data_IF_720612903168
#
_entry.id   IF_720612903168
#
_cell.length_a   1.000
_cell.length_b   1.000
_cell.length_c   1.000
_cell.angle_alpha   90.00
_cell.angle_beta   90.00
_cell.angle_gamma   90.00
#
_symmetry.space_group_name_H-M   'P 1'
#
loop_
_entity.id
_entity.type
_entity.pdbx_description
1 polymer ?
#
# COMPACT_ATOMS: atom_id res chain seq x y z
N UNK A 1 65.11 -29.35 -8.50
CA UNK A 1 65.34 -28.16 -7.70
C UNK A 1 64.01 -27.59 -8.30
N UNK A 2 62.84 -27.68 -7.94
CA UNK A 2 61.33 -27.33 -8.38
C UNK A 2 61.50 -25.64 -8.37
N UNK A 3 60.54 -24.91 -9.54
CA UNK A 3 60.01 -23.92 -9.37
C UNK A 3 58.48 -23.90 -9.79
N UNK A 4 57.85 -23.45 -8.94
CA UNK A 4 56.50 -23.59 -8.56
C UNK A 4 56.16 -22.14 -9.63
N UNK A 5 55.49 -22.29 -10.83
CA UNK A 5 54.75 -20.83 -11.16
C UNK A 5 53.45 -21.59 -10.59
N UNK A 6 53.23 -19.77 -9.74
CA UNK A 6 52.14 -19.20 -8.96
C UNK A 6 50.86 -18.72 -10.25
N UNK A 7 49.92 -19.18 -10.49
CA UNK A 7 48.82 -19.23 -10.81
C UNK A 7 47.81 -18.32 -10.36
N UNK A 8 47.76 -16.80 -10.58
CA UNK A 8 46.66 -16.39 -9.56
C UNK A 8 45.39 -16.18 -10.42
N UNK A 9 44.65 -16.93 -10.21
CA UNK A 9 43.58 -17.09 -10.79
C UNK A 9 42.86 -15.57 -10.22
N UNK A 10 42.64 -14.37 -10.47
CA UNK A 10 41.52 -13.02 -10.10
C UNK A 10 40.25 -13.89 -10.89
N UNK A 11 39.25 -14.61 -9.41
CA UNK A 11 38.18 -14.50 -9.57
C UNK A 11 37.21 -13.35 -9.39
N UNK A 12 37.35 -13.02 -10.45
CA UNK A 12 35.53 -11.87 -10.88
C UNK A 12 34.49 -12.56 -10.52
N UNK A 13 34.06 -12.12 -8.96
CA UNK A 13 32.74 -11.96 -8.61
C UNK A 13 31.90 -10.99 -8.98
N UNK A 14 31.50 -11.17 -10.58
CA UNK A 14 30.26 -10.41 -10.86
C UNK A 14 29.34 -10.29 -10.32
N UNK A 15 28.82 -9.82 -8.93
CA UNK A 15 27.50 -10.47 -8.19
C UNK A 15 26.86 -9.82 -9.44
N UNK A 16 25.98 -10.74 -10.61
CA UNK A 16 24.59 -10.40 -10.75
C UNK A 16 23.53 -10.45 -9.46
N UNK A 17 23.75 -8.89 -9.18
CA UNK A 17 22.29 -8.18 -9.05
C UNK A 17 21.64 -7.99 -10.15
N UNK A 18 20.81 -9.48 -9.87
CA UNK A 18 19.61 -9.06 -11.24
C UNK A 18 18.99 -8.20 -11.13
N UNK A 19 19.56 -7.39 -12.11
CA UNK A 19 18.13 -5.74 -12.13
C UNK A 19 17.14 -6.37 -12.77
N UNK A 20 16.05 -5.96 -12.16
CA UNK A 20 15.00 -6.76 -12.51
C UNK A 20 14.03 -5.12 -13.50
N UNK A 21 14.78 -5.71 -14.63
CA UNK A 21 13.59 -5.17 -15.73
C UNK A 21 12.62 -4.10 -15.38
N UNK A 22 12.82 -2.47 -15.53
CA UNK A 22 11.65 -2.14 -14.68
C UNK A 22 10.70 -2.09 -15.67
N UNK A 23 9.22 -2.00 -14.85
CA UNK A 23 7.86 -2.32 -15.95
C UNK A 23 7.58 -1.28 -16.50
N UNK A 24 7.27 -0.76 -17.95
CA UNK A 24 6.92 0.79 -18.32
C UNK A 24 5.65 0.64 -17.79
N UNK A 25 5.00 2.03 -17.45
CA UNK A 25 3.81 2.37 -17.46
C UNK A 25 3.09 3.38 -18.65
N UNK A 26 1.81 3.41 -19.58
CA UNK A 26 1.81 4.53 -20.24
C UNK A 26 1.66 5.61 -19.16
N UNK A 27 2.51 6.49 -20.39
CA UNK A 27 1.54 7.77 -19.93
C UNK A 27 1.05 8.37 -19.73
N UNK A 28 -0.35 8.61 -19.72
CA UNK A 28 -1.46 9.22 -20.12
C UNK A 28 -1.52 10.62 -19.23
N UNK A 29 -2.05 11.52 -20.36
CA UNK A 29 -2.19 13.00 -20.25
C UNK A 29 -4.36 13.07 -19.98
N UNK A 30 -4.83 12.98 -18.72
CA UNK A 30 -6.26 12.63 -18.43
C UNK A 30 -6.75 13.77 -18.68
N UNK A 31 -6.06 14.79 -18.37
CA UNK A 31 -6.77 16.25 -18.56
C UNK A 31 -7.37 16.24 -20.13
N UNK A 32 -6.49 16.23 -21.21
CA UNK A 32 -6.91 15.72 -22.65
C UNK A 32 -7.77 14.68 -22.89
N UNK A 33 -7.24 13.72 -22.40
CA UNK A 33 -8.39 12.20 -22.18
C UNK A 33 -9.39 12.32 -21.75
N UNK A 34 -9.90 13.47 -20.93
CA UNK A 34 -11.17 13.49 -20.45
C UNK A 34 -11.82 14.52 -20.78
N UNK A 35 -11.21 15.36 -21.71
CA UNK A 35 -11.59 17.05 -21.95
C UNK A 35 -13.59 16.77 -21.85
N UNK A 36 -14.18 17.32 -21.54
CA UNK A 36 -15.50 17.73 -21.91
C UNK A 36 -16.30 16.24 -21.10
N UNK A 37 -15.65 15.73 -20.16
CA UNK A 37 -16.15 14.90 -19.02
C UNK A 37 -16.49 15.73 -17.53
N UNK A 38 -17.50 15.26 -17.09
CA UNK A 38 -18.05 15.89 -15.76
C UNK A 38 -17.19 14.88 -14.86
N UNK A 39 -16.32 15.09 -13.98
CA UNK A 39 -16.20 14.35 -12.86
C UNK A 39 -17.53 13.66 -11.72
N UNK A 40 -17.18 12.67 -11.69
CA UNK A 40 -18.84 12.30 -10.93
C UNK A 40 -18.52 12.55 -9.66
N UNK A 41 -19.42 12.97 -9.03
CA UNK A 41 -19.73 12.99 -7.53
C UNK A 41 -19.54 12.00 -6.56
N UNK A 42 -19.94 12.13 -5.82
CA UNK A 42 -19.73 10.77 -4.59
C UNK A 42 -21.27 10.43 -4.50
N UNK A 43 -22.14 10.68 -5.12
CA UNK A 43 -23.86 9.72 -4.85
C UNK A 43 -22.94 8.56 -6.06
N UNK A 44 -22.56 9.43 -7.64
CA UNK A 44 -22.24 8.88 -8.55
C UNK A 44 -21.51 7.65 -8.46
N UNK A 45 -20.11 7.81 -7.63
CA UNK A 45 -18.89 7.07 -7.44
C UNK A 45 -19.51 5.88 -6.50
N UNK A 46 -20.25 6.21 -5.81
CA UNK A 46 -21.13 5.16 -5.13
C UNK A 46 -21.91 4.14 -6.02
N UNK A 47 -22.84 4.61 -6.39
CA UNK A 47 -23.20 3.61 -7.56
C UNK A 47 -22.57 2.94 -8.42
N UNK A 48 -21.20 3.29 -9.22
CA UNK A 48 -20.64 2.34 -9.69
C UNK A 48 -19.54 1.41 -8.51
N UNK A 49 -19.38 2.00 -7.44
CA UNK A 49 -18.24 1.21 -6.05
C UNK A 49 -19.03 -0.19 -6.02
N UNK A 50 -18.38 -1.43 -6.30
CA UNK A 50 -18.93 -2.71 -6.03
C UNK A 50 -17.85 -3.68 -6.40
N UNK A 51 -18.53 -4.66 -6.53
CA UNK A 51 -18.03 -6.26 -7.02
C UNK A 51 -18.54 -6.29 -8.21
N UNK A 52 -18.36 -6.82 -9.30
CA UNK A 52 -18.61 -6.98 -10.71
C UNK A 52 -18.05 -8.83 -11.12
N UNK A 53 -18.82 -9.21 -11.68
CA UNK A 53 -18.47 -10.32 -12.25
C UNK A 53 -17.77 -9.86 -13.52
N UNK A 54 -16.53 -11.03 -13.90
CA UNK A 54 -16.11 -10.61 -15.12
C UNK A 54 -17.00 -11.80 -16.15
N UNK A 55 -17.37 -11.00 -16.99
CA UNK A 55 -17.66 -11.58 -18.11
C UNK A 55 -17.13 -12.09 -19.36
N UNK A 56 -16.11 -10.87 -19.89
CA UNK A 56 -14.78 -11.28 -20.87
C UNK A 56 -14.01 -10.76 -19.97
N UNK A 57 -12.47 -11.25 -19.97
CA UNK A 57 -11.30 -10.88 -19.44
C UNK A 57 -10.75 -11.79 -18.35
N UNK A 58 -11.85 -12.92 -18.18
CA UNK A 58 -11.22 -14.03 -16.98
C UNK A 58 -10.16 -14.51 -16.60
N UNK A 59 -9.28 -14.70 -17.78
CA UNK A 59 -8.10 -15.17 -17.94
C UNK A 59 -7.27 -14.36 -17.19
N UNK A 60 -7.63 -13.14 -17.01
CA UNK A 60 -6.40 -11.66 -16.44
C UNK A 60 -7.37 -11.06 -14.99
N UNK A 61 -8.59 -11.31 -15.22
CA UNK A 61 -8.98 -10.67 -13.93
C UNK A 61 -9.69 -11.54 -13.16
N UNK A 62 -10.03 -13.28 -13.31
CA UNK A 62 -10.18 -13.65 -12.47
C UNK A 62 -12.13 -13.84 -12.45
N UNK A 63 -12.98 -14.49 -12.32
CA UNK A 63 -13.98 -14.65 -12.25
C UNK A 63 -14.66 -13.22 -11.36
N UNK A 64 -14.15 -12.45 -10.60
CA UNK A 64 -14.98 -11.18 -9.78
C UNK A 64 -13.66 -9.94 -9.89
N UNK A 65 -14.18 -8.91 -10.14
CA UNK A 65 -13.43 -7.80 -9.25
C UNK A 65 -13.97 -6.89 -8.80
N UNK A 66 -13.00 -5.96 -7.16
CA UNK A 66 -13.76 -4.82 -6.82
C UNK A 66 -13.34 -3.81 -7.30
N UNK A 67 -14.33 -3.13 -7.68
CA UNK A 67 -14.34 -1.68 -8.56
C UNK A 67 -14.77 -0.58 -7.32
N UNK A 68 -13.23 0.52 -6.72
CA UNK A 68 -13.51 1.32 -5.83
C UNK A 68 -12.80 2.40 -6.45
N UNK A 69 -13.16 4.04 -5.33
CA UNK A 69 -12.51 5.19 -6.05
C UNK A 69 -11.83 5.56 -4.61
N UNK A 70 -10.58 6.05 -4.51
CA UNK A 70 -9.83 6.84 -4.19
C UNK A 70 -10.07 8.27 -4.44
N UNK A 71 -10.46 9.10 -3.55
CA UNK A 71 -10.82 10.30 -4.08
C UNK A 71 -11.71 10.41 -5.38
N UNK A 72 -11.18 10.98 -6.55
CA UNK A 72 -11.16 11.26 -7.77
C UNK A 72 -10.91 9.86 -8.87
N UNK A 73 -9.80 8.81 -8.03
CA UNK A 73 -9.22 7.94 -8.81
C UNK A 73 -10.30 7.33 -8.94
N UNK A 74 -10.36 6.06 -9.82
CA UNK A 74 -10.89 5.09 -10.37
C UNK A 74 -9.77 4.32 -10.00
N UNK A 75 -10.52 2.79 -9.38
CA UNK A 75 -9.78 1.64 -9.31
C UNK A 75 -10.38 0.45 -9.79
N UNK A 76 -9.73 -0.38 -9.86
CA UNK A 76 -10.20 -1.92 -10.12
C UNK A 76 -9.23 -3.02 -9.35
N UNK A 77 -9.75 -3.93 -9.09
CA UNK A 77 -8.50 -4.81 -7.97
C UNK A 77 -8.86 -6.41 -8.48
N UNK A 78 -8.04 -6.99 -9.03
CA UNK A 78 -8.39 -8.73 -9.17
C UNK A 78 -7.42 -9.35 -8.57
N UNK A 79 -7.69 -10.25 -8.54
CA UNK A 79 -7.41 -11.63 -7.36
C UNK A 79 -6.35 -11.93 -8.23
N UNK A 80 -6.85 -12.40 -9.13
CA UNK A 80 -5.91 -13.13 -10.49
C UNK A 80 -4.86 -12.19 -10.98
N UNK A 81 -3.18 -13.42 -11.02
CA UNK A 81 -2.61 -12.41 -10.84
C UNK A 81 -1.57 -11.13 -10.23
N UNK A 82 -2.54 -10.72 -9.09
CA UNK A 82 -2.50 -9.83 -8.52
C UNK A 82 -2.79 -8.36 -9.64
N UNK A 83 -3.66 -8.38 -10.01
CA UNK A 83 -4.20 -7.30 -10.72
C UNK A 83 -4.34 -5.64 -10.32
N UNK A 84 -3.83 -4.51 -10.30
CA UNK A 84 -4.51 -3.69 -10.39
C UNK A 84 -4.85 -2.70 -11.56
N UNK A 85 -6.11 -1.83 -11.86
CA UNK A 85 -6.65 -0.89 -12.59
C UNK A 85 -6.66 0.33 -12.04
N UNK A 86 -5.65 1.71 -12.25
CA UNK A 86 -5.96 3.04 -11.69
C UNK A 86 -5.85 3.87 -13.12
N UNK A 87 -7.00 5.12 -12.85
CA UNK A 87 -7.22 5.96 -13.61
C UNK A 87 -8.18 6.83 -13.18
N UNK A 88 -9.05 7.75 -14.26
CA UNK A 88 -10.20 8.44 -13.94
C UNK A 88 -11.01 8.22 -15.07
N UNK A 89 -12.03 9.09 -14.43
CA UNK A 89 -13.07 8.86 -15.20
C UNK A 89 -14.53 10.33 -14.51
N UNK A 90 -15.46 10.27 -15.61
CA UNK A 90 -16.54 11.11 -16.13
C UNK A 90 -17.41 10.88 -16.53
N UNK A 91 -18.47 11.52 -16.22
CA UNK A 91 -20.06 11.64 -17.11
C UNK A 91 -19.79 12.23 -18.67
N UNK A 92 -19.96 11.79 -20.08
CA UNK A 92 -19.86 12.24 -21.18
C UNK A 92 -21.40 11.69 -21.67
N UNK A 93 -22.17 12.98 -21.52
CA UNK A 93 -23.61 12.95 -22.24
C UNK A 93 -24.44 11.98 -20.96
N UNK A 94 -25.30 10.47 -22.06
CA UNK A 94 -25.56 9.81 -21.33
C UNK A 94 -24.82 8.44 -20.87
N UNK A 95 -23.30 8.42 -20.94
CA UNK A 95 -22.66 7.51 -20.51
C UNK A 95 -21.23 8.22 -19.86
N UNK A 96 -20.59 7.09 -19.03
CA UNK A 96 -19.88 7.46 -18.32
C UNK A 96 -18.36 6.44 -18.77
N UNK A 97 -17.36 7.43 -18.95
CA UNK A 97 -15.69 6.99 -19.63
C UNK A 97 -14.90 6.98 -18.80
N UNK A 98 -13.97 5.97 -18.50
CA UNK A 98 -12.81 5.99 -17.66
C UNK A 98 -11.46 5.49 -18.37
N UNK A 99 -10.25 6.52 -18.06
CA UNK A 99 -9.20 6.21 -18.87
C UNK A 99 -8.62 5.75 -17.91
N UNK A 100 -7.51 4.51 -18.16
CA UNK A 100 -6.61 3.80 -16.88
C UNK A 100 -5.62 2.91 -17.49
N UNK A 101 -4.67 3.13 -16.38
CA UNK A 101 -3.44 1.70 -16.69
C UNK A 101 -3.81 0.54 -15.70
N UNK A 102 -3.29 -0.28 -16.53
CA UNK A 102 -3.30 -1.69 -15.34
C UNK A 102 -1.85 -2.27 -15.23
N UNK A 103 -1.26 -3.18 -14.05
CA UNK A 103 -0.61 -3.83 -14.01
C UNK A 103 -0.93 -4.95 -13.54
N UNK A 104 0.00 -5.99 -13.54
CA UNK A 104 0.14 -7.10 -12.98
C UNK A 104 1.08 -7.97 -12.18
N UNK A 105 1.23 -7.58 -11.18
CA UNK A 105 2.28 -7.59 -10.12
C UNK A 105 2.73 -8.67 -10.13
N UNK A 106 2.42 -9.81 -10.00
CA UNK A 106 3.27 -11.38 -10.81
C UNK A 106 4.02 -11.61 -11.57
N UNK A 107 3.93 -10.45 -12.92
CA UNK A 107 4.71 -10.66 -14.23
C UNK A 107 4.90 -9.40 -14.46
N UNK A 108 5.79 -9.27 -16.04
CA UNK A 108 6.20 -7.56 -16.52
C UNK A 108 4.83 -6.77 -16.65
N UNK A 109 3.66 -7.68 -16.97
CA UNK A 109 2.20 -6.94 -17.77
C UNK A 109 1.87 -5.70 -16.96
N UNK A 110 1.74 -4.83 -18.22
CA UNK A 110 1.42 -3.85 -17.73
C UNK A 110 0.59 -2.78 -18.84
N UNK A 111 -0.21 -2.24 -18.89
CA UNK A 111 -0.74 -1.10 -20.25
C UNK A 111 -1.95 -0.21 -19.54
N UNK A 112 -2.49 -0.03 -21.20
CA UNK A 112 -3.47 0.64 -20.80
C UNK A 112 -4.83 0.32 -20.85
N UNK A 113 -6.19 0.28 -20.17
CA UNK A 113 -7.35 -0.29 -20.12
C UNK A 113 -8.53 1.08 -20.11
N UNK A 114 -9.47 1.04 -21.03
CA UNK A 114 -10.52 2.49 -21.16
C UNK A 114 -11.65 1.50 -21.08
N UNK A 115 -12.59 2.18 -20.41
CA UNK A 115 -13.40 1.60 -19.82
C UNK A 115 -14.81 2.56 -19.96
N UNK A 116 -16.23 1.98 -20.78
CA UNK A 116 -17.09 2.58 -21.03
C UNK A 116 -18.15 2.44 -20.01
N UNK A 117 -19.25 2.90 -19.09
CA UNK A 117 -20.63 2.50 -19.24
C UNK A 117 -21.53 3.03 -20.40
N UNK A 118 -21.75 2.38 -20.94
CA UNK A 118 -22.36 2.74 -22.17
C UNK A 118 -24.08 3.14 -21.46
N UNK A 119 -24.99 4.49 -22.36
CA UNK A 119 -26.01 4.46 -21.22
C UNK A 119 -27.01 3.59 -21.76
N UNK A 120 -26.95 2.47 -22.30
CA UNK A 120 -27.87 1.40 -22.70
C UNK A 120 -27.62 0.27 -21.52
N UNK A 121 -26.34 0.33 -21.10
CA UNK A 121 -25.96 -1.06 -19.81
C UNK A 121 -26.05 0.03 -18.58
N UNK A 122 -26.76 0.96 -17.99
CA UNK A 122 -26.27 1.67 -16.82
C UNK A 122 -25.96 2.65 -16.98
N UNK A 123 -25.43 3.47 -17.95
CA UNK A 123 -24.50 4.33 -18.00
C UNK A 123 -25.53 5.57 -18.05
N UNK A 124 -27.21 5.41 -18.30
CA UNK A 124 -27.82 6.63 -18.44
C UNK A 124 -28.36 6.96 -16.77
N UNK A 125 -28.47 5.62 -16.03
CA UNK A 125 -29.03 5.97 -14.25
C UNK A 125 -28.04 6.41 -13.33
N UNK A 126 -26.51 5.95 -14.05
CA UNK A 126 -25.61 6.57 -13.03
C UNK A 126 -25.22 7.57 -13.28
N UNK A 127 -25.59 8.37 -14.61
CA UNK A 127 -25.35 9.89 -14.88
C UNK A 127 -26.21 10.34 -14.20
N UNK A 128 -27.52 10.19 -14.38
CA UNK A 128 -28.49 10.74 -13.63
C UNK A 128 -28.49 10.61 -12.03
N UNK A 129 -27.60 9.89 -11.61
CA UNK A 129 -27.26 9.84 -10.34
C UNK A 129 -28.34 8.78 -9.63
N UNK A 130 -29.08 7.75 -10.24
CA UNK A 130 -30.24 6.79 -9.97
C UNK A 130 -29.93 5.87 -9.47
N UNK A 131 -30.48 4.77 -9.08
CA UNK A 131 -30.44 3.34 -8.44
C UNK A 131 -29.11 2.98 -7.99
N UNK A 132 -29.37 1.75 -7.38
CA UNK A 132 -27.99 1.29 -7.01
C UNK A 132 -26.51 0.53 -8.22
N UNK A 133 -27.20 1.02 -8.90
CA UNK A 133 -25.92 0.09 -9.92
C UNK A 133 -26.22 -1.10 -10.37
N UNK A 134 -27.24 -1.87 -9.88
CA UNK A 134 -27.34 -3.46 -10.17
C UNK A 134 -27.22 -4.13 -11.32
N UNK A 135 -26.48 -4.60 -11.55
CA UNK A 135 -26.49 -5.27 -13.23
C UNK A 135 -25.60 -3.96 -14.27
N UNK A 136 -25.69 -3.06 -13.82
CA UNK A 136 -24.76 -1.84 -14.96
C UNK A 136 -23.44 -3.18 -15.19
N UNK A 137 -23.02 -2.29 -16.80
CA UNK A 137 -21.90 -3.01 -16.74
C UNK A 137 -20.96 -2.37 -17.53
N UNK A 138 -19.58 -2.56 -17.29
CA UNK A 138 -18.87 -1.41 -17.73
C UNK A 138 -17.51 -2.58 -18.77
N UNK A 139 -17.57 -1.80 -20.22
CA UNK A 139 -17.09 -2.56 -21.08
C UNK A 139 -16.15 -1.83 -22.15
N UNK A 140 -14.53 -2.47 -22.53
CA UNK A 140 -13.83 -1.67 -22.85
C UNK A 140 -12.60 -2.42 -23.34
N UNK A 141 -11.85 -2.07 -23.72
CA UNK A 141 -10.73 -3.08 -24.24
C UNK A 141 -9.35 -2.69 -23.73
N UNK A 142 -8.48 -3.97 -22.92
CA UNK A 142 -7.77 -3.89 -22.44
C UNK A 142 -6.16 -3.83 -23.91
N UNK A 143 -5.27 -2.94 -23.33
CA UNK A 143 -4.27 -2.71 -24.22
C UNK A 143 -3.01 -3.84 -24.15
N UNK A 144 -2.84 -4.49 -24.73
CA UNK A 144 -1.23 -5.80 -24.59
C UNK A 144 -0.60 -5.41 -25.79
N UNK A 145 0.70 -5.32 -25.11
CA UNK A 145 2.17 -5.04 -26.18
C UNK A 145 1.87 -5.02 -27.66
N UNK A 146 1.16 -6.36 -28.53
CA UNK A 146 0.98 -6.13 -29.69
C UNK A 146 -0.72 -6.43 -29.67
N UNK A 147 -1.02 -6.70 -28.85
CA UNK A 147 -2.90 -7.20 -28.71
C UNK A 147 -3.79 -6.51 -27.75
N UNK A 148 -4.71 -6.84 -27.98
CA UNK A 148 -6.11 -6.30 -27.33
C UNK A 148 -7.32 -7.24 -27.15
N UNK A 149 -7.35 -7.37 -25.64
CA UNK A 149 -8.51 -8.02 -24.57
C UNK A 149 -9.61 -7.27 -23.92
N UNK A 150 -10.55 -7.58 -24.81
CA UNK A 150 -12.08 -7.18 -24.73
C UNK A 150 -12.65 -7.42 -22.96
N UNK A 151 -12.50 -6.04 -22.34
CA UNK A 151 -12.91 -6.83 -20.79
C UNK A 151 -14.47 -6.39 -20.78
N UNK A 152 -15.03 -7.07 -20.13
CA UNK A 152 -16.77 -6.62 -19.82
C UNK A 152 -17.42 -7.31 -18.39
N UNK A 153 -17.59 -6.21 -17.31
CA UNK A 153 -17.55 -6.50 -16.14
C UNK A 153 -19.19 -5.77 -15.65
N UNK A 154 -19.77 -6.90 -15.51
CA UNK A 154 -21.16 -7.02 -14.39
C UNK A 154 -21.20 -6.49 -12.78
N UNK A 155 -21.70 -5.45 -13.22
CA UNK A 155 -22.19 -5.50 -11.42
C UNK A 155 -22.79 -6.49 -10.45
N UNK A 156 -22.54 -6.95 -9.72
CA UNK A 156 -23.21 -7.84 -8.70
C UNK A 156 -24.01 -7.28 -7.73
N UNK A 157 -23.03 -6.11 -7.32
CA UNK A 157 -23.77 -5.47 -5.53
C UNK A 157 -23.04 -4.80 -5.28
N UNK A 158 -23.44 -3.83 -3.81
CA UNK A 158 -22.35 -3.07 -3.18
C UNK A 158 -21.63 -4.21 -2.58
N UNK A 159 -20.52 -2.99 -2.29
CA UNK A 159 -19.54 -3.52 -1.10
C UNK A 159 -20.28 -3.18 0.33
N UNK A 160 -20.42 -4.56 1.15
CA UNK A 160 -21.33 -4.11 2.29
C UNK A 160 -20.48 -2.90 3.51
N UNK A 161 -21.13 -2.49 4.21
CA UNK A 161 -20.71 -1.16 4.99
C UNK A 161 -19.85 -1.70 6.02
N UNK A 162 -19.94 -2.77 6.65
CA UNK A 162 -19.41 -3.38 7.56
C UNK A 162 -18.00 -3.80 7.30
N UNK A 163 -17.80 -3.63 5.83
CA UNK A 163 -16.18 -3.72 5.71
C UNK A 163 -15.39 -2.54 5.91
N UNK A 164 -16.14 -1.63 6.10
CA UNK A 164 -15.53 -0.46 5.76
C UNK A 164 -14.11 0.02 7.06
N UNK A 165 -14.35 -0.47 8.22
CA UNK A 165 -13.68 -0.26 9.14
C UNK A 165 -11.95 -1.32 9.23
N UNK A 166 -12.91 -2.12 8.03
CA UNK A 166 -11.14 -3.01 8.65
C UNK A 166 -9.55 -1.97 7.08
N UNK A 167 -8.62 -2.53 7.84
CA UNK A 167 -7.26 -2.03 7.51
C UNK A 167 -6.99 -2.43 6.37
N UNK A 168 -6.76 -2.24 5.47
CA UNK A 168 -5.48 -3.01 4.25
C UNK A 168 -4.57 -2.27 4.85
N UNK A 169 -3.40 -2.57 5.29
CA UNK A 169 -2.00 -1.83 5.44
C UNK A 169 -0.96 -2.09 4.77
N UNK A 170 -0.89 -1.41 3.71
CA UNK A 170 0.06 -1.21 2.98
C UNK A 170 1.78 -1.32 3.29
N UNK A 171 2.77 -2.90 3.31
CA UNK A 171 4.18 -2.73 4.24
C UNK A 171 4.89 -1.73 3.32
N UNK A 172 5.76 -0.88 4.04
CA UNK A 172 6.62 -0.34 3.70
C UNK A 172 6.12 0.93 2.85
N UNK A 173 4.71 1.11 2.91
CA UNK A 173 4.00 2.28 1.88
C UNK A 173 3.72 1.94 0.95
N UNK A 174 3.38 0.63 0.76
CA UNK A 174 2.73 -0.04 -0.51
C UNK A 174 3.57 -1.60 -0.97
N UNK A 175 4.64 -2.05 -0.54
CA UNK A 175 4.77 -3.07 -0.96
C UNK A 175 6.35 -2.90 -1.12
N UNK A 176 7.37 -4.13 -1.59
CA UNK A 176 8.73 -4.22 -1.39
C UNK A 176 9.06 -3.92 -2.90
N UNK A 177 10.38 -3.60 -3.27
CA UNK A 177 11.04 -3.37 -4.66
C UNK A 177 10.83 -4.68 -5.52
N UNK A 178 10.77 -5.38 -4.85
CA UNK A 178 10.19 -7.11 -5.63
C UNK A 178 9.02 -6.55 -6.06
N UNK A 179 8.12 -6.28 -5.91
CA UNK A 179 6.90 -5.91 -6.48
C UNK A 179 6.97 -5.13 -8.18
N UNK A 180 8.35 -4.61 -7.99
CA UNK A 180 7.69 -3.88 -9.66
C UNK A 180 7.00 -2.84 -9.83
N UNK A 181 6.98 -2.28 -8.91
CA UNK A 181 5.57 -1.04 -8.49
C UNK A 181 6.25 0.05 -9.11
N UNK A 182 7.64 0.35 -9.79
CA UNK A 182 8.29 1.11 -10.54
C UNK A 182 8.53 2.45 -9.20
N UNK A 183 8.31 1.92 -7.81
CA UNK A 183 8.48 3.18 -6.95
C UNK A 183 9.26 2.36 -6.35
N UNK A 184 9.92 3.07 -5.29
CA UNK A 184 10.76 2.42 -4.52
C UNK A 184 10.47 2.42 -2.99
N UNK A 185 10.11 1.07 -2.28
CA UNK A 185 10.13 0.75 -0.91
C UNK A 185 10.16 2.18 0.13
N UNK A 186 8.87 2.23 0.92
CA UNK A 186 9.81 3.41 2.09
C UNK A 186 10.05 4.99 1.49
N UNK A 187 9.59 4.72 -0.03
CA UNK A 187 9.94 6.00 -0.44
C UNK A 187 8.31 6.79 -0.39
N UNK A 188 8.15 8.11 -0.81
CA UNK A 188 7.10 9.13 -0.70
C UNK A 188 6.28 8.96 -1.94
N UNK A 189 6.92 8.91 -3.10
CA UNK A 189 6.49 8.44 -4.39
C UNK A 189 5.51 6.88 -4.16
N UNK A 190 6.07 5.69 -3.33
CA UNK A 190 5.65 4.66 -3.24
C UNK A 190 4.12 5.32 -1.90
N UNK A 191 4.66 5.95 -0.98
CA UNK A 191 3.18 6.39 -0.53
C UNK A 191 2.02 6.45 -0.93
N UNK A 192 2.22 7.85 -2.12
CA UNK A 192 0.83 8.14 -2.80
C UNK A 192 0.66 7.03 -3.86
N UNK A 193 1.02 6.18 -4.03
CA UNK A 193 0.91 4.86 -4.90
C UNK A 193 -0.44 4.03 -3.77
N UNK A 194 -0.22 3.89 -2.49
CA UNK A 194 -1.01 2.79 -1.74
C UNK A 194 -2.63 3.08 -1.97
N UNK A 195 -2.78 4.14 -1.90
CA UNK A 195 -4.05 3.95 -1.66
C UNK A 195 -4.94 3.62 -2.97
N UNK A 196 -4.31 3.71 -4.19
CA UNK A 196 -3.96 2.92 -5.53
C UNK A 196 -4.61 1.46 -5.92
N UNK A 197 -3.51 0.97 -4.91
CA UNK A 197 -3.87 -0.31 -4.66
C UNK A 197 -4.90 -1.09 -3.76
N UNK A 198 -5.11 0.02 -3.35
CA UNK A 198 -6.19 -0.67 -2.42
C UNK A 198 -6.02 -0.46 -1.16
N UNK A 199 -5.02 0.10 -1.01
CA UNK A 199 -4.81 0.24 0.95
C UNK A 199 -5.69 1.44 1.61
N UNK A 200 -6.05 1.19 2.70
CA UNK A 200 -7.01 2.42 3.48
C UNK A 200 -5.74 2.86 4.39
N UNK A 201 -4.41 2.33 4.47
CA UNK A 201 -3.98 2.67 6.18
C UNK A 201 -2.18 2.46 5.14
N UNK A 202 -1.17 2.53 5.41
CA UNK A 202 0.35 2.11 5.56
C UNK A 202 1.05 1.89 6.72
N UNK A 203 1.98 1.19 6.57
CA UNK A 203 3.11 1.08 7.30
C UNK A 203 4.46 1.62 6.70
N UNK A 204 5.40 1.98 7.12
CA UNK A 204 6.19 2.38 7.36
C UNK A 204 7.88 2.44 8.54
N UNK A 205 9.25 2.35 7.80
CA UNK A 205 10.15 1.78 9.07
C UNK A 205 10.92 2.92 9.14
N UNK A 206 10.82 3.10 10.32
CA UNK A 206 11.82 4.32 10.77
C UNK A 206 13.25 4.30 11.62
N UNK A 207 14.22 4.62 10.75
CA UNK A 207 15.52 4.65 11.19
C UNK A 207 16.30 6.10 11.61
N UNK A 208 17.57 6.04 11.64
CA UNK A 208 17.82 7.46 12.33
C UNK A 208 19.33 7.98 11.55
N UNK A 209 19.94 8.76 10.95
CA UNK A 209 21.14 9.74 10.36
C UNK A 209 21.92 9.57 11.77
N UNK A 210 23.31 9.77 11.28
CA UNK A 210 24.42 10.20 11.95
C UNK A 210 23.87 11.17 13.12
N UNK A 211 23.21 12.27 12.50
CA UNK A 211 22.98 13.46 13.62
C UNK A 211 21.77 13.19 14.27
N UNK A 212 21.15 12.22 14.11
CA UNK A 212 19.72 11.92 14.71
C UNK A 212 18.83 12.56 14.21
N UNK A 213 18.15 12.68 12.86
CA UNK A 213 17.48 12.69 12.41
C UNK A 213 16.43 11.38 11.56
N UNK A 214 15.61 11.58 12.32
CA UNK A 214 14.75 9.84 11.73
C UNK A 214 14.06 10.15 10.08
N UNK A 215 14.35 8.88 9.72
CA UNK A 215 14.33 9.11 7.88
C UNK A 215 13.09 7.72 7.64
N UNK A 216 12.57 7.44 6.98
CA UNK A 216 12.40 6.09 6.45
C UNK A 216 12.97 5.61 5.37
N UNK A 217 13.53 4.08 5.99
CA UNK A 217 14.14 3.64 5.53
C UNK A 217 14.08 1.89 6.00
N UNK A 218 14.13 1.23 6.09
CA UNK A 218 13.75 -0.41 6.36
C UNK A 218 15.24 -1.22 6.71
N UNK A 219 16.52 -1.02 5.78
CA UNK A 219 17.40 -1.78 6.33
C UNK A 219 18.20 -1.20 7.34
N UNK A 220 19.07 -2.30 8.09
CA UNK A 220 19.34 -1.52 8.87
C UNK A 220 21.49 -0.82 8.49
N UNK A 221 21.17 -0.97 7.15
CA UNK A 221 22.92 -1.07 5.86
C UNK A 221 22.31 -0.42 4.21
N UNK A 222 22.54 0.58 4.12
CA UNK A 222 22.30 0.70 2.62
C UNK A 222 23.64 -0.46 2.06
N UNK A 223 22.37 -0.73 1.01
CA UNK A 223 22.99 -2.25 -0.05
C UNK A 223 22.76 -1.45 -1.27
N UNK A 224 23.44 -2.18 -2.47
CA UNK A 224 23.17 -1.68 -4.02
C UNK A 224 21.64 -1.98 -4.12
N UNK A 225 21.09 -3.51 -3.47
CA UNK A 225 19.71 -3.95 -3.64
C UNK A 225 18.39 -2.40 -3.32
N UNK A 226 18.98 -1.66 -2.26
CA UNK A 226 18.07 -0.49 -1.57
C UNK A 226 18.72 0.93 -2.44
N UNK A 227 19.84 1.07 -2.31
CA UNK A 227 20.44 2.55 -2.50
C UNK A 227 21.38 1.97 -3.47
N UNK A 228 21.39 1.81 -4.81
CA UNK A 228 22.75 1.76 -5.10
C UNK A 228 23.44 2.53 -5.73
N UNK A 229 24.51 2.87 -4.56
CA UNK A 229 25.89 4.32 -4.32
C UNK A 229 26.91 3.69 -4.28
N UNK A 230 28.18 3.58 -5.14
CA UNK A 230 29.44 3.56 -4.50
C UNK A 230 30.22 4.29 -3.31
N UNK A 231 29.17 5.05 -2.87
CA UNK A 231 29.66 5.83 -1.19
C UNK A 231 28.49 5.90 -0.44
N UNK A 232 27.89 5.29 -0.58
CA UNK A 232 27.09 4.78 0.53
C UNK A 232 26.50 3.55 1.26
N UNK A 233 27.09 2.90 1.56
CA UNK A 233 27.07 1.48 1.89
C UNK A 233 27.37 1.56 3.51
N UNK A 234 26.69 0.31 3.80
CA UNK A 234 26.75 -0.11 5.03
C UNK A 234 25.73 0.37 5.92
N UNK A 235 26.06 0.99 7.44
CA UNK A 235 25.26 0.87 8.11
C UNK A 235 24.64 2.28 8.10
N UNK A 236 23.44 2.29 8.35
CA UNK A 236 22.57 3.89 8.22
C UNK A 236 22.79 5.08 8.89
N UNK A 237 23.14 4.84 10.06
CA UNK A 237 23.84 5.93 11.27
C UNK A 237 24.92 6.54 10.95
N UNK A 238 26.04 5.64 10.36
CA UNK A 238 26.93 6.21 9.55
C UNK A 238 26.89 7.46 9.02
N UNK A 239 25.92 7.74 8.31
CA UNK A 239 25.95 9.10 7.59
C UNK A 239 24.78 9.92 7.66
N UNK A 240 25.07 11.42 7.46
CA UNK A 240 24.29 12.15 7.49
C UNK A 240 23.31 12.56 6.45
N UNK A 241 21.82 13.10 6.49
CA UNK A 241 20.98 13.55 5.57
C UNK A 241 21.67 13.85 4.76
N UNK A 242 22.82 15.18 4.74
CA UNK A 242 23.39 15.63 3.74
C UNK A 242 23.97 15.18 2.76
N UNK A 243 25.03 13.98 3.17
CA UNK A 243 25.80 13.18 2.66
C UNK A 243 24.77 11.76 1.83
N UNK A 244 23.41 11.50 2.73
CA UNK A 244 22.73 10.65 2.20
C UNK A 244 22.19 11.56 0.59
N UNK A 245 21.92 12.88 0.97
CA UNK A 245 21.26 13.60 -0.62
C UNK A 245 21.99 13.79 -1.63
N UNK A 246 22.93 13.80 -1.23
CA UNK A 246 24.05 14.44 -2.17
C UNK A 246 24.49 12.96 -3.29
N UNK A 247 24.95 12.07 -2.04
CA UNK A 247 25.61 10.61 -2.62
C UNK A 247 24.31 8.98 -2.66
N UNK A 248 23.48 9.70 -2.19
CA UNK A 248 22.38 8.17 -2.62
C UNK A 248 20.85 8.78 -3.38
N UNK A 249 20.65 7.91 -3.86
CA UNK A 249 19.36 7.68 -4.35
C UNK A 249 18.69 6.22 -4.26
N UNK A 250 17.21 6.17 -3.40
CA UNK A 250 16.41 4.82 -3.62
C UNK A 250 16.69 4.18 -4.70
N UNK A 251 16.21 3.15 -5.14
CA UNK A 251 16.61 2.13 -6.37
C UNK A 251 15.82 2.78 -7.31
N UNK A 252 14.79 3.08 -7.50
CA UNK A 252 14.24 3.66 -8.32
C UNK A 252 14.37 5.29 -8.84
N UNK A 253 15.47 5.72 -8.06
CA UNK A 253 16.02 7.21 -8.43
C UNK A 253 15.38 8.04 -7.44
N UNK A 254 14.69 8.03 -6.16
CA UNK A 254 13.76 8.74 -5.27
C UNK A 254 14.79 9.09 -4.13
N UNK A 255 14.77 10.52 -3.79
CA UNK A 255 15.42 10.53 -2.22
C UNK A 255 15.12 9.49 -0.86
N UNK A 256 15.62 9.67 -0.01
CA UNK A 256 15.27 8.83 1.10
C UNK A 256 14.92 9.79 1.93
N UNK A 257 13.11 9.81 2.23
CA UNK A 257 12.80 11.19 3.06
C UNK A 257 13.30 10.94 4.60
N UNK A 258 12.88 12.15 5.00
CA UNK A 258 12.67 11.88 6.63
C UNK A 258 11.18 11.60 6.82
N UNK A 259 11.31 11.26 8.01
CA UNK A 259 10.12 10.92 8.51
C UNK A 259 8.87 12.22 8.26
N UNK A 260 9.20 13.45 8.94
CA UNK A 260 8.48 14.65 8.47
C UNK A 260 8.33 14.92 6.60
N UNK A 261 8.75 14.77 6.11
CA UNK A 261 9.00 15.00 5.40
C UNK A 261 7.37 13.67 4.63
N UNK A 262 8.30 12.51 5.24
CA UNK A 262 6.81 11.54 4.30
C UNK A 262 5.59 11.55 5.02
N UNK A 263 5.34 12.03 6.30
CA UNK A 263 4.10 12.39 6.96
C UNK A 263 3.19 13.42 6.36
N UNK A 264 3.89 14.52 6.31
CA UNK A 264 3.03 15.37 5.48
C UNK A 264 2.98 14.89 3.96
N UNK A 265 3.59 14.65 3.59
CA UNK A 265 2.96 14.09 2.41
C UNK A 265 1.89 13.27 1.87
N UNK A 266 1.92 12.22 3.02
CA UNK A 266 0.66 11.48 3.42
C UNK A 266 -0.51 11.87 3.62
N UNK A 267 -0.47 13.49 4.61
CA UNK A 267 -0.96 14.29 5.00
C UNK A 267 -2.00 15.32 3.78
N UNK A 268 -1.08 15.49 3.02
CA UNK A 268 -1.46 16.38 2.50
C UNK A 268 -2.07 15.60 1.12
N UNK A 269 -1.66 14.93 0.90
CA UNK A 269 -1.90 14.27 -0.45
C UNK A 269 -2.75 12.74 -0.85
N UNK A 270 -3.13 12.25 0.16
CA UNK A 270 -3.72 11.02 0.35
C UNK A 270 -4.93 10.82 0.90
N UNK A 271 -5.83 9.87 0.91
CA UNK A 271 -6.79 9.56 1.84
C UNK A 271 -6.34 8.48 2.73
N UNK A 272 -5.53 8.12 2.94
CA UNK A 272 -5.03 7.34 4.39
C UNK A 272 -5.31 7.47 5.49
N UNK A 273 -6.04 6.09 6.05
CA UNK A 273 -6.47 6.99 7.52
C UNK A 273 -5.28 6.67 8.45
N UNK A 274 -4.48 5.50 8.83
CA UNK A 274 -3.94 5.44 9.38
C UNK A 274 -1.92 5.10 8.81
N UNK A 275 -1.21 5.54 9.38
CA UNK A 275 0.25 5.23 9.53
C UNK A 275 0.83 4.45 10.67
N UNK A 276 0.71 3.24 10.57
CA UNK A 276 1.97 3.06 11.19
C UNK A 276 3.80 3.21 10.87
N UNK A 277 4.24 3.67 11.98
CA UNK A 277 5.69 3.66 12.50
C UNK A 277 6.26 2.47 12.96
N UNK A 278 6.81 1.22 11.81
CA UNK A 278 7.48 0.50 12.53
C UNK A 278 9.13 1.16 12.87
N UNK A 279 9.37 1.29 14.60
CA UNK A 279 10.90 1.99 14.38
C UNK A 279 11.56 0.95 14.74
N UNK A 280 13.00 1.04 13.95
CA UNK A 280 14.26 -0.07 14.06
C UNK A 280 15.40 0.82 14.84
N UNK A 281 15.50 1.55 15.61
CA UNK A 281 17.05 2.07 16.29
C UNK A 281 15.95 2.22 17.81
N UNK A 282 16.61 1.87 18.60
CA UNK A 282 16.27 2.54 20.45
C UNK A 282 16.24 4.08 19.80
N UNK A 283 17.34 4.92 19.64
CA UNK A 283 17.57 5.94 20.12
C UNK A 283 16.53 6.77 18.73
N UNK A 284 15.92 6.19 17.98
CA UNK A 284 14.70 7.18 17.51
C UNK A 284 13.81 7.53 17.94
N UNK A 285 13.18 6.76 19.45
CA UNK A 285 12.14 6.87 19.97
C UNK A 285 11.51 8.40 20.46
N UNK A 286 12.68 8.77 21.14
CA UNK A 286 11.95 10.25 21.52
C UNK A 286 11.37 11.89 20.15
N UNK A 287 12.74 11.04 19.14
CA UNK A 287 12.62 12.34 18.05
C UNK A 287 11.82 11.75 17.46
N UNK A 288 11.02 10.70 17.04
CA UNK A 288 9.78 10.33 16.58
C UNK A 288 8.62 10.75 17.43
N UNK A 289 8.37 10.06 18.24
CA UNK A 289 6.78 10.71 19.24
C UNK A 289 6.81 12.36 18.89
N UNK A 290 8.11 13.17 18.76
CA UNK A 290 7.90 14.61 19.02
C UNK A 290 7.38 14.50 17.16
N UNK A 291 7.98 13.95 16.57
CA UNK A 291 7.29 14.27 15.30
C UNK A 291 5.90 13.80 14.85
N UNK A 292 5.60 12.86 15.58
CA UNK A 292 4.52 12.43 15.53
C UNK A 292 3.52 13.32 15.79
N UNK A 293 3.69 13.51 17.16
CA UNK A 293 3.07 14.65 18.30
C UNK A 293 2.70 16.39 16.95
N UNK A 294 3.82 16.70 16.57
CA UNK A 294 3.81 17.86 15.15
C UNK A 294 2.96 17.54 14.31
N UNK A 295 2.85 15.99 13.41
CA UNK A 295 2.07 15.47 12.03
C UNK A 295 0.94 15.27 12.29
N UNK A 296 0.70 15.40 13.75
CA UNK A 296 -1.07 14.64 14.41
C UNK A 296 -1.21 16.12 14.75
N UNK A 297 -1.09 17.35 15.16
CA UNK A 297 -1.36 18.38 15.25
C UNK A 297 -1.51 19.53 13.83
N UNK A 298 -0.53 18.87 12.78
CA UNK A 298 -0.77 19.45 11.73
C UNK A 298 -1.97 19.00 10.67
N UNK A 299 -2.16 17.59 10.71
CA UNK A 299 -3.42 16.88 10.15
C UNK A 299 -4.65 17.56 10.83
N UNK A 300 -4.75 17.67 12.27
CA UNK A 300 -5.77 18.57 12.83
C UNK A 300 -6.01 19.89 12.18
N UNK A 301 -5.75 20.51 12.05
CA UNK A 301 -5.07 21.74 11.80
C UNK A 301 -5.81 22.07 9.94
N UNK A 302 -6.00 20.93 9.20
CA UNK A 302 -5.85 20.56 7.97
C UNK A 302 -7.63 20.29 7.93
N UNK A 303 -7.86 19.76 9.29
CA UNK A 303 -9.09 18.94 9.23
C UNK A 303 -8.76 17.49 9.02
N UNK A 304 -7.82 17.05 8.79
CA UNK A 304 -7.51 15.37 8.52
C UNK A 304 -7.01 14.47 9.88
N UNK A 305 -7.96 13.79 9.71
CA UNK A 305 -8.57 12.46 10.82
C UNK A 305 -7.75 11.56 10.80
N UNK A 306 -6.56 11.31 10.20
CA UNK A 306 -5.25 10.02 10.43
C UNK A 306 -4.99 10.12 11.56
N UNK A 307 -4.84 8.45 11.60
CA UNK A 307 -3.78 8.24 12.52
C UNK A 307 -2.44 7.92 12.50
N UNK A 308 -1.68 8.73 13.36
CA UNK A 308 -0.38 8.04 13.38
C UNK A 308 -0.05 7.04 14.73
N UNK A 309 0.38 5.40 14.56
CA UNK A 309 0.83 5.13 15.54
C UNK A 309 2.13 4.37 15.68
N UNK A 310 2.64 4.97 17.27
CA UNK A 310 4.38 4.81 17.02
C UNK A 310 4.04 2.88 17.69
N UNK A 311 4.88 1.93 16.60
CA UNK A 311 4.73 0.74 16.53
C UNK A 311 6.18 0.36 17.75
N UNK A 312 5.90 -0.56 18.46
CA UNK A 312 6.62 -1.12 19.23
C UNK A 312 6.70 -2.86 18.75
N UNK A 313 7.97 -3.03 17.84
CA UNK A 313 8.33 -4.19 17.13
C UNK A 313 9.04 -4.63 18.17
N UNK A 314 9.75 -4.86 18.99
CA UNK A 314 10.75 -5.46 19.46
C UNK A 314 11.20 -5.00 21.49
N UNK A 315 11.67 -5.79 22.16
CA UNK A 315 11.90 -5.19 23.92
C UNK A 315 12.73 -4.24 23.89
N UNK A 316 13.53 -3.85 22.42
CA UNK A 316 14.85 -2.95 22.75
C UNK A 316 14.16 -1.18 22.73
N UNK A 317 12.87 -1.34 21.43
CA UNK A 317 12.09 -0.38 21.44
C UNK A 317 11.36 -0.47 22.32
N UNK A 318 10.95 -1.57 23.25
CA UNK A 318 9.82 -1.30 24.10
C UNK A 318 10.19 -0.99 25.26
N UNK A 319 11.78 -1.09 25.81
CA UNK A 319 12.87 -0.70 26.73
C UNK A 319 12.62 0.75 27.01
N UNK A 320 13.02 1.26 25.60
CA UNK A 320 13.77 2.56 25.13
C UNK A 320 11.99 3.22 25.14
N UNK A 321 11.07 2.91 25.21
CA UNK A 321 9.58 3.77 25.27
C UNK A 321 9.45 3.62 26.51
N UNK A 322 9.40 2.93 27.44
CA UNK A 322 8.92 2.90 28.88
C UNK A 322 10.48 4.12 29.27
N UNK A 323 11.23 4.22 29.13
CA UNK A 323 12.15 5.52 29.50
C UNK A 323 12.07 6.45 28.68
N UNK A 324 11.54 6.84 27.90
CA UNK A 324 11.05 8.64 26.97
C UNK A 324 10.32 9.04 28.21
N UNK A 325 10.51 10.35 28.07
CA UNK A 325 9.78 11.08 29.00
C UNK A 325 8.39 11.72 28.42
N UNK A 326 9.02 11.30 26.88
CA UNK A 326 7.14 11.38 25.94
C UNK A 326 6.23 10.20 26.39
N UNK A 327 6.42 8.90 27.43
CA UNK A 327 5.41 7.93 27.09
C UNK A 327 4.67 8.08 27.25
N UNK A 328 3.21 7.54 26.74
CA UNK A 328 1.46 7.88 26.76
C UNK A 328 1.46 9.00 26.29
N UNK A 329 1.71 10.08 25.42
CA UNK A 329 1.75 11.19 25.14
C UNK A 329 1.53 11.40 24.10
N UNK A 330 1.54 10.11 22.89
CA UNK A 330 1.23 9.67 21.65
C UNK A 330 0.27 8.46 21.30
N UNK A 331 -0.39 7.75 19.95
CA UNK A 331 -1.11 6.65 20.16
C UNK A 331 -0.40 5.80 19.67
N UNK A 332 0.01 4.56 20.29
CA UNK A 332 1.02 3.79 20.34
C UNK A 332 0.31 2.32 19.66
N UNK A 333 1.09 1.30 19.04
CA UNK A 333 1.01 0.10 18.41
C UNK A 333 1.98 -0.83 18.90
N UNK A 334 1.79 -2.51 19.61
CA UNK A 334 2.96 -3.00 20.09
C UNK A 334 2.70 -4.61 19.27
N UNK A 335 3.48 -5.13 18.42
CA UNK A 335 3.34 -6.16 18.02
C UNK A 335 3.77 -7.47 19.22
N UNK A 336 4.19 -7.05 20.58
CA UNK A 336 4.82 -8.28 21.35
C UNK A 336 3.13 -8.90 22.08
N UNK A 337 3.46 -9.44 23.16
CA UNK A 337 2.45 -9.82 23.86
C UNK A 337 1.67 -9.51 24.43
N UNK A 338 0.46 -9.38 24.92
CA UNK A 338 -0.49 -9.01 25.29
C UNK A 338 -0.52 -8.16 26.71
N UNK A 339 0.42 -8.33 27.42
CA UNK A 339 0.58 -7.83 28.72
C UNK A 339 1.42 -6.70 28.69
N UNK A 340 2.23 -6.90 27.48
CA UNK A 340 3.33 -5.61 26.77
C UNK A 340 2.33 -4.02 26.18
N UNK A 341 1.41 -4.77 25.66
CA UNK A 341 0.26 -4.20 24.49
C UNK A 341 -0.60 -3.41 25.97
N UNK A 342 -1.02 -4.06 27.08
CA UNK A 342 -1.50 -3.24 28.23
C UNK A 342 -0.38 -2.07 28.95
N UNK A 343 0.84 -2.47 28.95
CA UNK A 343 1.81 -2.08 29.79
C UNK A 343 2.24 -0.74 29.49
N UNK A 344 1.85 -0.82 27.71
CA UNK A 344 2.25 1.19 27.22
C UNK A 344 0.78 1.50 26.58
N UNK A 345 -0.16 0.67 27.19
CA UNK A 345 -1.67 0.87 26.82
C UNK A 345 -1.50 1.30 25.06
N UNK A 346 -0.81 0.31 24.76
CA UNK A 346 -1.58 0.47 23.29
C UNK A 346 -2.63 0.07 23.06
N UNK A 347 -3.18 1.33 21.48
CA UNK A 347 -4.21 0.93 21.04
C UNK A 347 -4.96 0.27 19.91
N UNK A 348 -3.29 -0.52 19.86
CA UNK A 348 -3.37 -1.52 18.68
C UNK A 348 -2.60 -2.73 19.31
N UNK A 349 -3.02 -3.80 18.96
CA UNK A 349 -2.00 -5.21 19.22
C UNK A 349 -2.02 -5.54 17.63
N UNK A 350 -0.91 -6.13 17.57
CA UNK A 350 -0.44 -6.59 16.25
C UNK A 350 0.60 -7.75 15.94
N UNK A 351 0.05 -8.94 16.42
CA UNK A 351 0.64 -10.23 16.15
C UNK A 351 1.20 -10.56 14.97
N UNK A 352 2.21 -11.49 14.93
CA UNK A 352 2.68 -11.93 13.58
C UNK A 352 1.75 -13.26 13.39
N UNK A 353 1.53 -13.20 11.99
CA UNK A 353 0.63 -14.05 11.61
C UNK A 353 1.12 -16.12 11.98
N UNK A 354 2.38 -16.16 11.89
CA UNK A 354 3.20 -17.09 12.34
C UNK A 354 2.52 -17.75 13.67
N UNK A 355 2.20 -17.11 14.72
CA UNK A 355 1.19 -17.32 15.79
C UNK A 355 -0.05 -17.47 15.44
N UNK A 356 -0.24 -18.02 14.71
CA UNK A 356 -2.04 -18.51 13.98
C UNK A 356 -3.33 -17.40 14.42
N UNK A 357 -4.47 -17.37 13.96
CA UNK A 357 -5.35 -16.47 14.51
C UNK A 357 -5.63 -16.06 15.90
N UNK A 358 -5.95 -16.68 16.60
CA UNK A 358 -5.41 -16.33 18.37
C UNK A 358 -6.56 -16.03 18.10
N UNK A 359 -8.03 -16.47 17.73
CA UNK A 359 -9.03 -15.66 17.87
C UNK A 359 -10.02 -15.26 19.51
N UNK A 360 -9.56 -15.69 20.42
CA UNK A 360 -9.99 -15.66 22.12
C UNK A 360 -9.05 -14.70 22.60
N UNK A 361 -7.58 -14.54 21.97
CA UNK A 361 -6.99 -13.50 22.52
C UNK A 361 -7.29 -12.36 21.41
N UNK A 362 -7.55 -11.90 20.32
CA UNK A 362 -8.30 -11.07 19.81
C UNK A 362 -9.58 -10.24 19.98
N UNK A 363 -10.08 -11.45 20.38
CA UNK A 363 -11.33 -10.99 21.28
C UNK A 363 -11.31 -10.34 22.54
N UNK A 364 -10.35 -10.96 23.08
CA UNK A 364 -9.82 -10.37 24.26
C UNK A 364 -10.05 -8.58 24.35
N UNK A 365 -8.15 -8.64 23.36
CA UNK A 365 -7.80 -7.41 23.36
C UNK A 365 -9.28 -6.28 22.24
N UNK A 366 -10.14 -6.57 21.72
CA UNK A 366 -11.00 -5.72 21.16
C UNK A 366 -11.85 -5.51 22.20
N UNK A 367 -12.59 -6.72 23.03
CA UNK A 367 -13.21 -6.44 24.45
C UNK A 367 -12.87 -5.00 25.74
N UNK A 368 -11.82 -5.00 25.33
CA UNK A 368 -10.77 -4.12 26.16
C UNK A 368 -11.00 -2.65 25.47
N UNK A 369 -11.16 -2.95 23.82
CA UNK A 369 -11.85 -1.35 22.69
C UNK A 369 -10.34 -0.83 22.60
N UNK A 370 -8.79 -2.11 22.06
CA UNK A 370 -7.93 -1.87 21.30
C UNK A 370 -8.57 -2.63 20.17
N UNK A 371 -7.70 -2.43 18.96
CA UNK A 371 -7.93 -2.75 17.37
C UNK A 371 -6.94 -4.04 17.54
N UNK A 372 -7.07 -5.06 16.69
CA UNK A 372 -6.09 -5.99 16.72
C UNK A 372 -5.80 -6.20 14.62
N UNK A 373 -4.41 -5.82 14.51
CA UNK A 373 -3.93 -5.73 13.00
C UNK A 373 -2.81 -7.39 13.41
N UNK A 374 -3.16 -7.77 11.96
CA UNK A 374 -2.08 -9.21 11.79
C UNK A 374 -0.79 -8.83 10.57
N UNK A 375 0.01 -9.22 10.65
CA UNK A 375 1.47 -9.03 10.15
C UNK A 375 2.31 -10.07 9.57
N UNK A 376 3.12 -10.59 8.78
CA UNK A 376 2.66 -9.86 7.19
C UNK A 376 1.71 -10.89 6.26
N UNK A 377 0.90 -10.67 5.88
CA UNK A 377 0.42 -11.78 5.09
C UNK A 377 0.18 -11.45 3.50
N UNK A 378 0.99 -12.00 2.84
CA UNK A 378 1.19 -12.11 1.20
C UNK A 378 0.79 -13.13 0.47
N UNK A 379 0.97 -14.65 1.07
CA UNK A 379 0.37 -15.49 0.37
C UNK A 379 -1.06 -15.69 0.82
N UNK A 380 -2.09 -15.75 -0.78
CA UNK A 380 -3.29 -16.34 -1.30
C UNK A 380 -4.02 -16.80 -0.04
N UNK A 381 -3.72 -18.26 -0.28
CA UNK A 381 -4.43 -19.01 0.91
C UNK A 381 -4.12 -18.67 2.56
N UNK A 382 -3.08 -18.26 2.88
CA UNK A 382 -2.94 -17.57 4.30
C UNK A 382 -4.08 -16.26 4.33
N UNK A 383 -3.32 -15.51 3.52
CA UNK A 383 -5.04 -14.36 3.59
C UNK A 383 -6.23 -14.79 3.46
N UNK A 384 -7.00 -16.03 2.56
CA UNK A 384 -8.13 -16.41 2.72
C UNK A 384 -8.40 -16.86 3.94
N UNK A 385 -7.34 -17.58 4.28
CA UNK A 385 -7.93 -17.75 5.94
C UNK A 385 -7.88 -17.18 7.01
N UNK A 386 -7.11 -15.86 6.67
CA UNK A 386 -7.28 -15.11 7.89
C UNK A 386 -8.70 -14.32 7.77
N UNK A 387 -8.94 -13.87 6.97
CA UNK A 387 -10.04 -13.38 6.56
C UNK A 387 -11.70 -13.96 6.59
N UNK A 388 -11.41 -15.74 6.84
CA UNK A 388 -12.45 -16.30 6.64
C UNK A 388 -12.85 -16.16 8.04
N UNK A 389 -11.71 -16.03 9.24
CA UNK A 389 -11.52 -16.07 10.42
C UNK A 389 -12.72 -15.01 11.09
N UNK A 390 -12.17 -13.73 10.24
CA UNK A 390 -13.40 -12.84 10.41
C UNK A 390 -12.54 -11.84 12.03
N UNK A 391 -12.26 -12.00 12.34
CA UNK A 391 -11.99 -11.70 13.81
C UNK A 391 -10.70 -10.05 13.88
N UNK A 392 -9.80 -9.99 12.55
CA UNK A 392 -9.49 -9.15 13.02
C UNK A 392 -10.05 -7.55 12.26
N UNK A 393 -9.45 -6.58 13.10
CA UNK A 393 -9.73 -5.29 12.76
C UNK A 393 -8.56 -4.84 11.21
N UNK A 394 -7.61 -5.72 10.75
CA UNK A 394 -6.72 -4.85 10.05
C UNK A 394 -5.56 -5.90 9.71
N UNK A 395 -4.86 -6.22 8.28
CA UNK A 395 -4.25 -7.18 8.09
C UNK A 395 -3.28 -6.18 6.74
N UNK A 396 -1.67 -6.10 7.56
CA UNK A 396 -0.27 -5.95 6.83
C UNK A 396 0.35 -6.49 5.87
N UNK A 397 0.23 -6.48 4.55
CA UNK A 397 0.60 -7.28 3.41
C UNK A 397 1.88 -6.02 2.50
N UNK A 398 2.46 -7.07 1.81
CA UNK A 398 2.90 -6.69 0.71
C UNK A 398 2.40 -6.18 -0.61
N UNK A 399 1.25 -6.76 -0.53
CA UNK A 399 0.34 -7.44 -1.39
C UNK A 399 -1.41 -7.04 -1.70
N UNK A 400 -1.42 -5.07 -0.92
CA UNK A 400 -2.78 -4.80 -0.63
C UNK A 400 -3.76 -4.53 -1.82
N UNK A 401 -2.91 -4.88 -3.49
CA UNK A 401 -3.80 -5.31 -4.16
C UNK A 401 -4.75 -6.69 -3.94
N UNK A 402 -4.02 -7.69 -3.63
CA UNK A 402 -4.38 -8.77 -3.72
C UNK A 402 -5.42 -8.67 -2.52
N UNK A 403 -5.12 -8.04 -1.22
CA UNK A 403 -5.94 -8.32 0.06
C UNK A 403 -7.01 -7.30 -0.62
N UNK A 404 -7.05 -5.99 -0.77
CA UNK A 404 -8.10 -5.36 -1.57
C UNK A 404 -9.27 -6.00 -2.54
N UNK A 405 -8.75 -7.03 -3.37
CA UNK A 405 -9.54 -8.02 -4.61
C UNK A 405 -10.37 -8.76 -3.29
N UNK A 406 -9.39 -9.84 -2.77
CA UNK A 406 -9.68 -11.00 -1.86
C UNK A 406 -11.20 -10.47 -0.92
N UNK A 407 -10.70 -9.40 -0.04
CA UNK A 407 -11.54 -8.61 0.71
C UNK A 407 -13.05 -8.06 0.37
N UNK A 408 -13.12 -7.91 -0.72
CA UNK A 408 -13.97 -6.95 -1.03
C UNK A 408 -14.78 -8.01 -1.88
N UNK A 409 -14.25 -8.80 -3.06
CA UNK A 409 -15.00 -10.27 -3.52
C UNK A 409 -15.64 -11.09 -2.73
N UNK A 410 -14.99 -11.52 -1.37
CA UNK A 410 -15.62 -12.60 -0.27
C UNK A 410 -17.18 -12.70 -0.36
N UNK A 411 -17.87 -11.26 -0.60
CA UNK A 411 -18.98 -11.48 0.04
C UNK A 411 -19.55 -12.41 -1.32
N UNK A 412 -19.22 -12.86 -2.31
CA UNK A 412 -20.00 -12.46 -4.07
C UNK A 412 -19.25 -14.15 -4.19
N UNK A 413 -18.47 -14.63 -3.58
CA UNK A 413 -18.08 -15.89 -3.51
C UNK A 413 -18.82 -17.14 -3.15
N UNK A 414 -19.51 -18.24 -3.69
CA UNK A 414 -20.21 -19.27 -3.29
C UNK A 414 -20.24 -19.47 -1.38
#
# INVERSE_FOLDING_TARGET
MKHLLVFIATIVVAGCVSQLDPVQFPIIDYSAELAGATPLDGNRRLILTGVYAVEDGKGRLGDSVAVRFDGLRFTIYAARNVTFVAGAGGARGDSAVFISTWRAVTGPDAGRLDLVVPAAEGGKELVDGKGNGKGLILTGVLQLGAGRETIRLRKLGQIKTRLRKFQIIAHRGGGRNSERLGRSENSIPMMMLASALGATAIEIDVHMTKERIPIVFHDPTFTARTVPSPYVIGAVENYTLLQMRLAARLVNGESIPTLREALKAVIDSTTLSLVWLDNKAPQVVDSVIIIQQEMLAYAKSKGNDIRILFGIPDDEIFQQYNRSPFKGTVPVLCELDVQKVREVDAEVWAPRFTAGTQDELVKEMQNEGREVYVWTLDDDDFIIRFLKADVFDGILTNYPTLLAALFYTRQVQP
#
